data_IF_562499845738
#
_entry.id   IF_562499845738
#
_cell.length_a   1.000
_cell.length_b   1.000
_cell.length_c   1.000
_cell.angle_alpha   90.00
_cell.angle_beta   90.00
_cell.angle_gamma   90.00
#
_symmetry.space_group_name_H-M   'P 1'
#
loop_
_entity.id
_entity.type
_entity.pdbx_description
1 polymer ?
#
# COMPACT_ATOMS: atom_id res chain seq x y z
N UNK A 1 6.26 11.72 20.78
CA UNK A 1 7.25 11.37 20.08
C UNK A 1 7.07 9.62 19.47
N UNK A 2 7.44 9.73 18.31
CA UNK A 2 6.41 8.67 17.22
C UNK A 2 7.71 7.62 17.99
N UNK A 3 6.79 6.17 18.15
CA UNK A 3 7.18 4.95 18.81
C UNK A 3 8.00 4.01 17.67
N UNK A 4 7.75 4.52 16.23
CA UNK A 4 7.91 3.34 14.78
C UNK A 4 7.32 2.42 14.58
N UNK A 5 8.23 1.40 14.40
CA UNK A 5 6.97 0.46 13.38
C UNK A 5 6.60 -0.52 14.46
N UNK A 6 5.11 -0.80 14.66
CA UNK A 6 4.75 -1.95 15.09
C UNK A 6 5.28 -3.44 15.10
N UNK A 7 5.85 -4.17 15.69
CA UNK A 7 6.62 -5.34 15.35
C UNK A 7 6.04 -6.31 14.07
N UNK A 8 4.67 -6.22 14.70
CA UNK A 8 3.44 -7.01 13.86
C UNK A 8 3.58 -6.32 11.67
N UNK A 9 4.00 -5.29 11.91
CA UNK A 9 4.42 -4.58 10.59
C UNK A 9 5.47 -5.05 10.27
N UNK A 10 6.35 -4.62 10.89
CA UNK A 10 7.76 -5.17 10.33
C UNK A 10 7.86 -6.86 10.00
N UNK A 11 6.98 -7.61 11.13
CA UNK A 11 6.69 -9.00 10.44
C UNK A 11 5.98 -8.82 9.12
N UNK A 12 5.18 -8.19 9.05
CA UNK A 12 4.52 -8.56 7.55
C UNK A 12 5.54 -7.92 6.38
N UNK A 13 6.09 -6.99 6.47
CA UNK A 13 7.37 -6.90 5.62
C UNK A 13 8.67 -7.77 5.71
N UNK A 14 8.44 -8.52 6.28
CA UNK A 14 9.65 -9.75 6.03
C UNK A 14 8.55 -11.23 6.05
N UNK A 15 7.62 -11.26 6.06
CA UNK A 15 6.32 -12.25 5.29
C UNK A 15 6.49 -12.20 3.98
N UNK A 16 6.33 -10.21 3.41
CA UNK A 16 5.90 -10.04 2.01
C UNK A 16 7.95 -10.64 1.36
N UNK A 17 8.64 -10.04 1.76
CA UNK A 17 10.56 -10.25 1.03
C UNK A 17 10.24 -12.01 1.20
N UNK A 18 10.05 -12.65 2.31
CA UNK A 18 9.60 -14.44 2.35
C UNK A 18 9.10 -15.22 0.93
N UNK A 19 7.78 -13.93 0.57
CA UNK A 19 6.60 -14.38 -0.38
C UNK A 19 7.57 -14.10 -1.86
N UNK A 20 8.20 -13.00 -1.81
CA UNK A 20 9.06 -12.94 -3.05
C UNK A 20 10.01 -14.09 -3.74
N UNK A 21 10.64 -14.30 -2.65
CA UNK A 21 11.96 -14.80 -2.64
C UNK A 21 11.24 -16.16 -3.33
N UNK A 22 10.02 -17.07 -2.52
CA UNK A 22 9.73 -18.25 -2.71
C UNK A 22 8.81 -18.11 -3.82
N UNK A 23 8.23 -17.00 -4.22
CA UNK A 23 7.58 -17.36 -5.92
C UNK A 23 8.33 -16.84 -6.93
N UNK A 24 9.84 -16.37 -6.81
CA UNK A 24 11.01 -16.07 -7.97
C UNK A 24 10.72 -14.60 -8.61
N UNK A 25 10.21 -13.94 -7.43
CA UNK A 25 9.77 -12.49 -8.22
C UNK A 25 10.77 -11.67 -8.59
N UNK A 26 11.00 -10.74 -8.97
CA UNK A 26 12.37 -9.93 -8.80
C UNK A 26 12.45 -8.78 -7.78
N UNK A 27 11.06 -8.51 -7.29
CA UNK A 27 11.01 -7.40 -6.62
C UNK A 27 9.97 -7.36 -5.40
N UNK A 28 9.56 -7.08 -4.11
CA UNK A 28 8.48 -6.70 -3.50
C UNK A 28 7.34 -5.80 -3.92
N UNK A 29 6.32 -5.65 -4.79
CA UNK A 29 5.12 -5.21 -4.69
C UNK A 29 4.37 -4.78 -4.14
N UNK A 30 3.80 -3.78 -4.12
CA UNK A 30 2.28 -3.68 -3.42
C UNK A 30 1.06 -4.84 -3.24
N UNK A 31 1.07 -6.20 -4.36
CA UNK A 31 0.84 -7.47 -4.15
C UNK A 31 1.09 -8.36 -3.35
N UNK A 32 2.13 -8.36 -2.79
CA UNK A 32 3.37 -8.94 -1.97
C UNK A 32 2.94 -8.74 -0.34
N UNK A 33 2.56 -7.43 -0.04
CA UNK A 33 2.80 -6.66 0.92
C UNK A 33 0.83 -6.91 1.47
N UNK A 34 0.33 -7.17 0.60
CA UNK A 34 -1.10 -6.92 0.13
C UNK A 34 -1.48 -8.56 1.14
N UNK A 35 -0.60 -9.27 -0.01
CA UNK A 35 -0.53 -10.98 0.45
C UNK A 35 -0.11 -11.33 1.85
N UNK A 36 0.93 -10.54 2.08
CA UNK A 36 1.71 -10.97 3.35
C UNK A 36 1.09 -10.46 4.81
N UNK A 37 -0.20 -9.08 4.69
CA UNK A 37 -1.31 -8.87 5.75
C UNK A 37 -2.26 -9.92 5.85
N UNK A 38 -2.50 -10.47 4.62
CA UNK A 38 -3.58 -11.67 4.24
C UNK A 38 -3.17 -12.85 5.19
N UNK A 39 -1.31 -12.87 5.06
CA UNK A 39 -1.03 -14.44 5.52
C UNK A 39 -0.99 -14.28 7.37
N UNK A 40 -0.95 -12.54 7.75
CA UNK A 40 -1.25 -12.62 9.30
C UNK A 40 -1.49 -13.66 9.92
N UNK A 41 -0.79 -13.75 11.16
CA UNK A 41 -1.59 -14.74 12.30
C UNK A 41 -2.74 -14.70 13.32
N UNK A 42 -3.91 -13.47 12.87
CA UNK A 42 -5.09 -13.43 13.00
C UNK A 42 -5.15 -12.33 14.40
N UNK A 43 -4.58 -12.83 15.21
CA UNK A 43 -4.60 -12.43 16.81
C UNK A 43 -3.61 -11.16 16.90
N UNK A 44 -4.19 -10.04 17.20
CA UNK A 44 -3.56 -9.59 18.18
C UNK A 44 -3.19 -9.72 19.80
N UNK A 45 -2.19 -9.66 20.32
CA UNK A 45 -2.02 -10.23 22.19
C UNK A 45 -3.05 -9.65 22.73
N UNK A 46 -4.11 -8.67 22.82
CA UNK A 46 -5.23 -8.23 23.04
C UNK A 46 -7.11 -8.84 22.67
N UNK A 47 -7.07 -9.84 21.96
CA UNK A 47 -8.25 -10.47 21.08
C UNK A 47 -9.17 -9.56 20.49
N UNK A 48 -8.77 -8.55 19.49
CA UNK A 48 -9.25 -7.93 18.75
C UNK A 48 -9.23 -8.21 17.51
N UNK A 49 -9.82 -8.66 16.54
CA UNK A 49 -9.47 -8.82 15.16
C UNK A 49 -8.46 -8.06 14.13
N UNK A 50 -7.42 -8.95 14.01
CA UNK A 50 -6.54 -8.34 13.18
C UNK A 50 -7.22 -7.84 11.49
N UNK A 51 -5.94 -7.72 10.87
CA UNK A 51 -6.49 -6.48 9.42
C UNK A 51 -6.70 -8.04 8.67
N UNK A 52 -6.14 -9.34 8.80
CA UNK A 52 -6.09 -10.72 8.45
C UNK A 52 -7.37 -11.04 8.51
N UNK A 53 -7.95 -10.48 9.27
CA UNK A 53 -9.81 -11.43 9.59
C UNK A 53 -10.03 -10.67 8.98
N UNK A 54 -10.17 -9.19 8.85
CA UNK A 54 -10.94 -8.54 7.87
C UNK A 54 -10.93 -8.66 6.42
N UNK A 55 -9.67 -8.65 5.74
CA UNK A 55 -9.32 -9.27 4.72
C UNK A 55 -9.88 -10.69 4.28
N UNK A 56 -9.90 -11.86 5.29
CA UNK A 56 -10.87 -12.92 4.97
C UNK A 56 -12.17 -12.73 5.03
N UNK A 57 -12.80 -11.78 5.39
CA UNK A 57 -14.21 -11.42 5.83
C UNK A 57 -15.09 -11.12 4.95
N UNK A 58 -14.09 -10.42 3.76
CA UNK A 58 -14.34 -9.70 2.21
C UNK A 58 -13.38 -10.85 1.26
N UNK A 59 -13.14 -12.25 1.30
CA UNK A 59 -13.05 -12.96 0.88
C UNK A 59 -11.56 -12.40 0.09
N UNK A 60 -10.48 -11.76 0.65
CA UNK A 60 -9.40 -11.57 0.57
C UNK A 60 -8.20 -12.38 1.05
N UNK A 61 -8.58 -13.97 1.22
CA UNK A 61 -8.15 -15.04 1.55
C UNK A 61 -6.23 -15.05 0.88
N UNK A 62 -5.34 -15.21 1.60
CA UNK A 62 -3.89 -15.94 1.27
C UNK A 62 -3.82 -16.41 -0.20
N UNK A 63 -4.96 -17.80 -0.13
CA UNK A 63 -5.01 -18.38 -1.65
C UNK A 63 -5.36 -17.52 -2.26
N UNK A 64 -6.54 -16.93 -2.34
CA UNK A 64 -7.47 -16.13 -3.59
C UNK A 64 -6.52 -14.94 -4.35
N UNK A 65 -5.52 -14.40 -2.76
CA UNK A 65 -4.59 -12.84 -3.14
C UNK A 65 -3.19 -13.91 -3.95
N UNK A 66 -2.81 -15.04 -3.30
CA UNK A 66 -1.88 -15.94 -4.01
C UNK A 66 -1.51 -16.13 -5.79
N UNK A 67 -3.44 -16.29 -5.89
CA UNK A 67 -3.53 -16.56 -7.59
C UNK A 67 -3.34 -15.39 -8.35
N UNK A 68 -3.99 -14.28 -7.74
CA UNK A 68 -3.64 -13.19 -8.28
C UNK A 68 -2.30 -12.30 -8.42
N UNK A 69 -1.92 -12.25 -7.37
CA UNK A 69 -0.38 -12.04 -7.29
C UNK A 69 0.63 -12.83 -8.61
N UNK A 70 0.09 -14.58 -9.07
CA UNK A 70 0.99 -14.90 -10.20
C UNK A 70 0.14 -14.48 -11.04
N UNK A 71 -0.87 -14.41 -11.45
CA UNK A 71 -1.49 -13.60 -12.38
C UNK A 71 -0.64 -12.16 -13.09
N UNK A 72 -0.19 -11.55 -12.03
CA UNK A 72 0.20 -10.69 -11.88
C UNK A 72 1.64 -10.12 -12.57
N UNK A 73 2.50 -11.93 -12.82
CA UNK A 73 3.87 -12.03 -12.61
C UNK A 73 4.14 -12.04 -14.79
N UNK A 74 5.08 -11.90 -14.69
CA UNK A 74 6.58 -11.12 -14.20
C UNK A 74 6.74 -9.67 -13.45
N UNK A 75 5.26 -9.21 -14.10
CA UNK A 75 5.88 -7.60 -13.95
C UNK A 75 5.17 -7.47 -13.16
N UNK A 76 4.47 -7.42 -12.30
CA UNK A 76 3.73 -7.41 -10.90
C UNK A 76 2.80 -6.58 -11.17
N UNK A 77 1.81 -6.25 -9.88
CA UNK A 77 0.41 -5.99 -10.05
C UNK A 77 0.49 -4.12 -10.69
N UNK A 78 0.91 -4.07 -10.40
CA UNK A 78 0.91 -1.91 -10.59
C UNK A 78 1.03 -2.14 -12.33
N UNK A 79 1.68 -2.90 -12.45
CA UNK A 79 1.73 -3.04 -14.39
C UNK A 79 0.52 -3.86 -14.56
N UNK A 80 0.27 -4.99 -14.65
CA UNK A 80 -1.19 -5.20 -14.34
C UNK A 80 -2.46 -4.04 -14.73
N UNK A 81 -2.09 -3.16 -13.62
CA UNK A 81 -3.36 -2.18 -13.51
C UNK A 81 -3.02 -1.14 -14.75
N UNK A 82 -1.91 -0.73 -14.95
CA UNK A 82 -1.34 0.13 -16.20
C UNK A 82 -1.44 -0.71 -17.67
N UNK A 83 -1.82 -2.09 -17.61
CA UNK A 83 -2.05 -2.71 -18.86
C UNK A 83 -3.65 -2.21 -18.91
N UNK A 84 -4.06 -2.66 -17.81
CA UNK A 84 -5.71 -2.78 -18.41
C UNK A 84 -6.59 -1.34 -18.47
N UNK A 85 -5.66 -0.46 -17.85
CA UNK A 85 -6.18 1.10 -17.78
C UNK A 85 -5.78 1.54 -19.35
N UNK A 86 -4.39 1.36 -19.74
CA UNK A 86 -3.71 1.65 -21.33
C UNK A 86 -4.53 1.13 -21.92
N UNK A 87 -5.00 -0.40 -22.07
CA UNK A 87 -5.73 -0.88 -23.15
C UNK A 87 -6.91 -0.01 -23.46
N UNK A 88 -7.60 0.88 -22.73
CA UNK A 88 -8.67 1.30 -23.18
C UNK A 88 -8.49 2.41 -24.33
N UNK A 89 -7.10 2.41 -24.20
CA UNK A 89 -6.61 4.14 -24.98
C UNK A 89 -6.09 3.24 -26.47
N UNK A 90 -6.03 1.66 -26.27
CA UNK A 90 -5.48 1.12 -27.65
C UNK A 90 -3.84 0.86 -27.14
N UNK A 91 -3.09 1.36 -26.21
CA UNK A 91 -1.81 0.88 -25.81
C UNK A 91 -1.70 -0.37 -25.42
N UNK A 92 -0.59 -1.18 -26.27
CA UNK A 92 -0.31 -2.12 -26.14
C UNK A 92 1.31 -2.14 -25.09
N UNK A 93 1.27 -2.05 -23.58
CA UNK A 93 1.92 -1.84 -22.74
C UNK A 93 2.91 -3.36 -23.18
N UNK A 94 2.27 -4.64 -23.71
CA UNK A 94 3.45 -5.61 -23.26
C UNK A 94 4.60 -5.23 -24.32
N UNK A 95 3.89 -4.96 -25.62
CA UNK A 95 4.87 -4.46 -26.89
C UNK A 95 6.32 -3.24 -26.35
N UNK A 96 5.60 -2.01 -25.47
CA UNK A 96 6.33 -1.54 -25.39
C UNK A 96 7.51 -2.22 -23.93
N UNK A 97 7.07 -2.92 -23.19
CA UNK A 97 7.73 -3.54 -22.34
C UNK A 97 9.01 -4.50 -22.56
N UNK A 98 8.86 -4.82 -23.80
CA UNK A 98 9.27 -5.59 -24.84
C UNK A 98 10.85 -4.72 -25.30
N UNK A 99 10.03 -3.78 -26.00
CA UNK A 99 10.76 -2.43 -26.37
C UNK A 99 12.29 -2.35 -25.31
N UNK A 100 11.84 -1.16 -23.87
CA UNK A 100 12.33 -1.06 -23.18
C UNK A 100 13.07 -1.48 -22.18
N UNK A 101 12.88 -3.14 -21.76
CA UNK A 101 13.03 -3.91 -20.75
C UNK A 101 12.12 -3.87 -19.55
N UNK A 102 11.77 -4.87 -18.96
CA UNK A 102 10.72 -4.96 -17.20
C UNK A 102 11.41 -4.13 -16.07
N UNK A 103 12.71 -3.98 -16.89
CA UNK A 103 13.75 -2.59 -15.49
C UNK A 103 12.75 -1.19 -15.91
N UNK A 104 12.48 -0.87 -16.50
CA UNK A 104 12.09 0.23 -17.29
C UNK A 104 11.25 1.20 -16.37
N UNK A 105 10.00 0.26 -15.36
CA UNK A 105 9.15 0.86 -15.23
C UNK A 105 9.21 1.36 -13.44
N UNK A 106 10.20 0.94 -12.93
CA UNK A 106 10.34 1.11 -11.58
C UNK A 106 11.56 2.58 -11.58
N UNK A 107 11.43 2.95 -12.52
CA UNK A 107 12.45 4.58 -12.50
C UNK A 107 12.06 5.44 -11.73
N UNK A 108 12.85 5.74 -10.77
CA UNK A 108 12.20 6.84 -9.58
C UNK A 108 12.37 8.25 -10.73
N UNK A 109 11.13 9.19 -9.85
CA UNK A 109 10.72 10.24 -11.37
C UNK A 109 11.86 11.26 -11.26
N UNK A 110 12.32 12.10 -12.17
CA UNK A 110 13.77 12.50 -12.71
C UNK A 110 13.71 13.91 -11.54
N UNK A 111 12.95 14.49 -10.57
CA UNK A 111 12.84 15.40 -9.56
C UNK A 111 12.17 14.44 -8.52
N UNK A 112 13.36 14.69 -7.47
CA UNK A 112 12.88 14.16 -6.27
C UNK A 112 12.30 15.14 -4.91
N UNK A 113 11.46 14.13 -4.18
CA UNK A 113 10.55 15.21 -3.82
C UNK A 113 11.22 16.01 -2.70
N UNK A 114 10.92 17.63 -2.56
CA UNK A 114 11.58 18.36 -1.50
C UNK A 114 11.41 18.32 -0.59
N UNK A 115 11.65 16.59 0.42
CA UNK A 115 11.36 16.61 1.69
C UNK A 115 13.35 17.07 2.15
N UNK A 116 13.35 17.45 3.43
CA UNK A 116 14.54 17.58 4.04
C UNK A 116 15.64 16.12 4.12
N UNK A 117 16.40 15.87 4.25
CA UNK A 117 17.41 14.89 4.44
C UNK A 117 16.54 13.01 4.73
N UNK A 118 17.14 12.08 3.90
CA UNK A 118 17.32 10.92 3.79
C UNK A 118 16.39 9.78 3.06
N UNK A 119 15.55 10.95 2.04
CA UNK A 119 14.70 10.19 1.64
C UNK A 119 14.87 9.34 -0.05
N UNK A 120 16.46 10.01 -0.22
CA UNK A 120 17.34 9.27 -0.96
C UNK A 120 18.09 7.95 -0.60
N UNK A 121 18.64 8.52 0.64
CA UNK A 121 19.51 7.49 1.48
C UNK A 121 18.33 6.02 1.79
N UNK A 122 17.14 5.97 1.84
CA UNK A 122 15.79 5.54 2.51
C UNK A 122 15.96 4.28 0.96
N UNK A 123 15.58 5.05 0.03
CA UNK A 123 15.16 4.61 -1.74
C UNK A 123 16.53 3.46 -1.42
N UNK A 124 17.64 3.86 -1.69
CA UNK A 124 18.93 3.40 -1.65
C UNK A 124 19.08 2.22 -0.90
N UNK A 125 18.34 2.56 0.43
CA UNK A 125 18.75 1.36 1.23
C UNK A 125 18.03 -0.13 1.09
N UNK A 126 16.38 0.67 0.18
CA UNK A 126 15.83 -0.13 -0.19
C UNK A 126 15.93 -1.13 -1.44
N UNK A 127 16.58 -0.50 -2.26
CA UNK A 127 17.06 -1.05 -3.57
C UNK A 127 18.32 -1.83 -3.42
N UNK A 128 18.95 -1.94 -2.39
CA UNK A 128 19.69 -2.71 -1.56
C UNK A 128 19.35 -3.84 -1.06
N UNK A 129 18.23 -3.81 -1.05
CA UNK A 129 17.25 -4.97 -0.39
C UNK A 129 17.64 -6.63 -1.58
N UNK A 130 17.65 -7.85 -0.95
CA UNK A 130 17.06 -8.75 -1.83
C UNK A 130 16.29 -9.82 -1.39
N UNK A 131 14.84 -9.94 -2.48
CA UNK A 131 14.90 -8.79 -3.66
C UNK A 131 14.54 -7.24 -2.62
N UNK A 132 14.94 -6.28 -4.26
CA UNK A 132 14.52 -4.84 -3.71
C UNK A 132 12.91 -4.14 -3.53
N UNK A 133 12.77 -3.44 -2.48
CA UNK A 133 11.50 -3.23 -2.73
C UNK A 133 11.06 -2.17 -3.79
N UNK A 134 9.85 -2.21 -4.92
CA UNK A 134 9.37 -1.66 -5.77
C UNK A 134 8.40 -0.22 -5.24
N UNK A 135 8.53 0.60 -6.35
CA UNK A 135 8.28 1.67 -5.88
C UNK A 135 6.60 1.96 -5.46
N UNK A 136 5.68 1.08 -5.78
CA UNK A 136 4.50 1.57 -5.64
C UNK A 136 4.53 1.05 -3.87
N UNK A 137 5.32 -0.48 -3.68
CA UNK A 137 5.43 -0.91 -2.21
C UNK A 137 6.34 0.16 -1.59
N UNK A 138 6.98 0.95 -1.59
CA UNK A 138 7.71 1.39 -0.98
C UNK A 138 6.93 3.40 -0.37
N UNK A 139 6.11 3.57 -1.81
CA UNK A 139 4.85 4.47 -1.57
C UNK A 139 3.87 4.33 -0.84
N UNK A 140 3.38 2.90 -0.86
CA UNK A 140 2.46 2.66 0.45
C UNK A 140 2.55 2.57 1.69
N UNK A 141 3.79 2.35 1.83
CA UNK A 141 4.41 2.12 3.12
C UNK A 141 4.71 3.61 3.45
N UNK A 142 5.33 4.40 2.32
CA UNK A 142 5.50 5.65 3.00
C UNK A 142 4.14 6.73 3.07
N UNK A 143 2.91 6.29 2.58
CA UNK A 143 1.71 6.68 2.66
C UNK A 143 1.22 6.07 3.88
N UNK A 144 1.30 4.77 4.78
CA UNK A 144 0.82 4.34 5.76
C UNK A 144 0.94 5.28 7.09
N UNK A 145 2.81 5.12 6.76
CA UNK A 145 3.30 5.94 7.89
C UNK A 145 2.87 7.39 7.98
N UNK A 146 2.71 8.09 7.12
CA UNK A 146 1.83 9.38 7.16
C UNK A 146 0.09 9.56 7.55
N UNK A 147 -0.69 8.27 6.83
CA UNK A 147 -2.04 7.83 7.51
C UNK A 147 -1.78 8.32 9.68
N UNK A 148 -0.99 7.31 9.66
CA UNK A 148 -0.78 7.36 10.90
C UNK A 148 -0.39 8.30 11.50
N UNK A 149 0.34 9.29 11.07
CA UNK A 149 0.81 10.58 11.65
C UNK A 149 -0.57 11.25 11.35
N UNK A 150 -1.01 11.47 10.48
CA UNK A 150 -2.06 12.19 10.14
C UNK A 150 -3.40 11.52 11.15
N UNK A 151 -3.60 10.59 11.49
CA UNK A 151 -4.16 9.84 12.91
C UNK A 151 -4.10 9.95 13.93
N UNK A 152 -3.34 10.78 14.16
CA UNK A 152 -2.34 11.32 15.46
C UNK A 152 -1.83 10.28 16.24
N UNK A 153 -1.95 8.52 15.73
CA UNK A 153 -1.10 7.88 15.90
C UNK A 153 0.71 7.55 16.38
N UNK A 154 0.62 7.32 17.53
CA UNK A 154 2.01 6.51 17.88
C UNK A 154 3.07 5.80 17.33
N UNK A 155 2.40 4.94 16.77
CA UNK A 155 2.56 3.52 16.31
C UNK A 155 2.60 3.44 14.78
N UNK A 156 3.25 3.17 14.08
CA UNK A 156 3.24 2.88 12.47
C UNK A 156 2.10 1.16 12.59
N UNK A 157 1.13 0.62 12.01
CA UNK A 157 0.63 -0.62 12.39
C UNK A 157 0.04 -1.02 11.79
N UNK A 158 -0.18 -2.78 10.85
CA UNK A 158 -0.35 -3.07 10.04
C UNK A 158 -1.52 -2.40 8.89
N UNK A 159 -2.87 -2.24 10.01
CA UNK A 159 -3.74 -1.50 9.61
C UNK A 159 -3.74 -0.23 8.84
N UNK A 160 -2.57 0.51 9.26
CA UNK A 160 -2.56 1.67 8.06
C UNK A 160 -2.17 1.42 6.86
N UNK A 161 -0.96 0.34 6.78
CA UNK A 161 -0.76 -0.38 5.69
C UNK A 161 -1.67 -1.01 4.49
N UNK A 162 -2.55 -1.55 5.11
CA UNK A 162 -3.81 -2.13 4.21
C UNK A 162 -4.47 -1.00 4.42
N UNK A 163 -4.71 -0.05 4.63
CA UNK A 163 -5.90 1.48 4.66
C UNK A 163 -5.58 1.89 3.29
N UNK A 164 -3.54 2.23 3.09
CA UNK A 164 -3.34 3.10 2.03
C UNK A 164 -2.82 2.29 1.45
N UNK A 165 -2.94 0.53 0.99
CA UNK A 165 -2.72 0.04 -0.24
C UNK A 165 -4.70 -0.40 -0.72
N UNK A 166 -5.24 -0.40 -0.27
CA UNK A 166 -6.26 -0.29 -0.49
C UNK A 166 -7.22 0.79 -0.89
N UNK A 167 -6.53 2.35 -0.69
CA UNK A 167 -7.05 3.14 -0.90
C UNK A 167 -6.01 3.73 -2.23
N UNK A 168 -5.07 3.94 -1.86
CA UNK A 168 -4.03 4.78 -2.73
C UNK A 168 -3.57 3.72 -3.95
N UNK A 169 -3.14 2.15 -3.89
CA UNK A 169 -2.34 1.79 -4.97
C UNK A 169 -3.50 0.96 -5.58
N UNK A 170 -3.19 1.24 -7.05
CA UNK A 170 -3.74 0.59 -8.34
C UNK A 170 -3.24 -0.73 -8.28
N UNK A 171 -2.16 -1.17 -7.93
CA UNK A 171 -1.79 -2.66 -8.36
C UNK A 171 -2.57 -3.84 -6.89
N UNK A 172 -2.90 -2.89 -5.46
CA UNK A 172 -3.58 -3.50 -4.88
C UNK A 172 -5.08 -3.65 -4.89
N UNK A 173 -5.59 -2.43 -6.08
CA UNK A 173 -6.81 -2.48 -6.54
C UNK A 173 -7.14 -3.46 -7.62
N UNK A 174 -5.93 -3.92 -8.68
CA UNK A 174 -6.19 -4.78 -9.27
C UNK A 174 -6.25 -5.82 -8.82
N UNK A 175 -4.87 -6.41 -7.91
CA UNK A 175 -5.12 -7.66 -7.13
C UNK A 175 -6.59 -8.46 -6.39
N UNK A 176 -7.39 -6.96 -5.44
CA UNK A 176 -8.78 -7.03 -4.65
C UNK A 176 -9.74 -7.51 -5.92
N UNK A 177 -9.90 -7.03 -7.21
CA UNK A 177 -10.58 -6.99 -8.21
C UNK A 177 -10.15 -8.32 -9.05
N UNK A 178 -9.25 -8.82 -9.35
CA UNK A 178 -8.94 -10.12 -10.00
C UNK A 178 -9.13 -11.35 -8.84
N UNK A 179 -9.70 -11.05 -7.75
CA UNK A 179 -10.25 -11.82 -6.38
C UNK A 179 -11.23 -11.71 -6.29
N UNK A 180 -11.70 -11.12 -7.21
CA UNK A 180 -13.27 -10.99 -7.09
C UNK A 180 -14.00 -10.33 -5.60
N UNK A 181 -12.55 -9.39 -5.03
CA UNK A 181 -13.05 -8.60 -3.76
C UNK A 181 -13.64 -7.11 -4.16
N UNK A 182 -14.47 -6.59 -3.05
CA UNK A 182 -15.16 -5.49 -3.01
C UNK A 182 -14.28 -4.82 -2.46
N UNK A 183 -13.13 -4.14 -3.00
CA UNK A 183 -12.12 -2.79 -2.04
C UNK A 183 -12.58 -2.12 -1.51
N UNK A 184 -14.09 -1.31 -1.96
CA UNK A 184 -14.78 -0.55 -1.47
C UNK A 184 -15.46 -0.79 -0.18
N UNK A 185 -16.00 -1.79 -0.13
CA UNK A 185 -16.48 -2.42 1.12
C UNK A 185 -14.98 -2.69 2.22
N UNK A 186 -14.14 -3.41 1.23
CA UNK A 186 -13.24 -3.53 1.91
C UNK A 186 -12.49 -2.65 3.10
N UNK A 187 -12.61 -1.40 2.18
CA UNK A 187 -11.70 -0.50 3.01
C UNK A 187 -12.26 0.41 4.16
N UNK A 188 -13.61 0.10 3.56
CA UNK A 188 -15.15 0.60 4.47
C UNK A 188 -15.11 -0.50 6.03
N UNK A 189 -15.04 -1.54 5.62
CA UNK A 189 -14.92 -2.15 7.26
C UNK A 189 -13.35 -2.01 7.83
N UNK A 190 -12.36 -1.98 7.08
CA UNK A 190 -11.00 -1.48 7.56
C UNK A 190 -11.21 -0.09 8.28
N UNK A 191 -11.48 0.41 8.03
CA UNK A 191 -11.89 1.92 8.47
C UNK A 191 -12.46 2.11 9.75
N UNK A 192 -13.88 1.23 9.50
CA UNK A 192 -14.75 0.75 10.73
C UNK A 192 -14.20 -0.03 12.07
N UNK A 193 -13.64 -1.52 11.39
CA UNK A 193 -12.40 -1.76 12.17
C UNK A 193 -11.56 -1.50 12.97
N UNK A 194 -11.16 -0.12 12.48
CA UNK A 194 -9.41 0.56 13.01
C UNK A 194 -10.05 2.47 12.86
N UNK A 195 -10.65 2.58 13.75
CA UNK A 195 -11.20 3.85 13.74
C UNK A 195 -10.09 4.85 14.26
N UNK A 196 -9.54 5.76 13.82
CA UNK A 196 -8.40 6.92 14.12
C UNK A 196 -8.87 6.65 15.73
N UNK A 197 -7.67 7.46 17.08
CA UNK A 197 -8.01 7.50 18.17
C UNK A 197 -8.81 8.23 18.44
N UNK A 198 -10.05 8.14 19.91
CA UNK A 198 -10.70 9.16 19.92
C UNK A 198 -9.97 9.89 21.54
N UNK A 199 -9.33 10.51 21.07
CA UNK A 199 -8.50 11.65 21.57
C UNK A 199 -9.75 12.85 22.04
N UNK A 200 -9.17 13.71 22.85
CA UNK A 200 -9.50 15.07 23.71
C UNK A 200 -10.41 15.97 22.32
N UNK A 201 -11.66 16.60 22.73
CA UNK A 201 -12.07 16.99 21.81
C UNK A 201 -11.07 17.88 20.43
N UNK A 202 -10.52 18.72 21.46
CA UNK A 202 -8.76 19.71 20.40
C UNK A 202 -8.10 19.01 19.79
N UNK A 203 -7.90 17.39 19.90
CA UNK A 203 -7.23 16.84 18.72
C UNK A 203 -8.70 16.20 17.79
N UNK A 204 -9.16 16.24 18.28
CA UNK A 204 -10.24 15.94 17.07
C UNK A 204 -10.23 16.86 16.22
N UNK A 205 -10.97 18.07 16.48
CA UNK A 205 -11.09 19.18 15.71
C UNK A 205 -9.74 19.72 15.32
N UNK A 206 -8.19 19.82 15.57
CA UNK A 206 -7.45 19.89 15.13
C UNK A 206 -7.10 18.62 13.97
N UNK A 207 -7.45 17.50 13.85
CA UNK A 207 -7.65 16.24 12.80
C UNK A 207 -8.65 17.03 11.74
N UNK A 208 -9.95 17.51 12.14
CA UNK A 208 -11.26 17.88 11.29
C UNK A 208 -10.55 19.59 10.74
N UNK A 209 -9.87 20.16 11.09
CA UNK A 209 -9.57 21.37 10.26
C UNK A 209 -8.52 20.90 9.25
N UNK A 210 -7.65 19.54 9.28
CA UNK A 210 -6.40 19.17 8.69
C UNK A 210 -6.66 18.07 7.98
N UNK A 211 -7.60 17.51 7.95
CA UNK A 211 -7.90 16.10 7.50
C UNK A 211 -7.67 16.39 5.70
N UNK A 212 -8.45 17.45 5.36
CA UNK A 212 -8.28 17.59 3.86
C UNK A 212 -6.78 17.82 2.70
N UNK A 213 -6.34 19.33 3.89
CA UNK A 213 -4.94 19.37 3.09
C UNK A 213 -3.75 18.03 3.46
N UNK A 214 -4.06 17.33 4.58
CA UNK A 214 -2.90 15.94 4.70
C UNK A 214 -3.15 14.79 4.05
N UNK A 215 -5.06 14.57 3.23
CA UNK A 215 -5.17 13.92 2.73
C UNK A 215 -4.70 14.35 0.93
N UNK A 216 -4.39 15.40 0.81
CA UNK A 216 -4.34 15.92 -0.33
C UNK A 216 -2.72 15.59 -0.51
N UNK A 217 -2.17 16.07 0.85
CA UNK A 217 -0.48 15.73 0.75
C UNK A 217 -0.36 13.91 0.61
N UNK A 218 -0.87 13.50 1.24
CA UNK A 218 -0.82 12.08 0.63
C UNK A 218 -0.85 11.43 -0.70
N UNK A 219 -1.98 11.89 -0.77
CA UNK A 219 -2.44 11.11 -2.72
C UNK A 219 -1.14 12.40 -3.61
N UNK A 220 -1.01 13.34 -3.49
CA UNK A 220 0.25 13.95 -4.21
C UNK A 220 1.73 13.50 -4.16
N UNK A 221 1.89 12.57 -3.03
CA UNK A 221 2.87 12.08 -2.62
C UNK A 221 3.16 10.64 -3.43
N UNK A 222 2.24 10.15 -2.76
CA UNK A 222 2.02 8.63 -3.51
C UNK A 222 2.16 8.48 -5.18
N UNK A 223 1.36 9.46 -5.95
CA UNK A 223 1.58 9.90 -7.42
C UNK A 223 2.81 10.06 -7.84
N UNK A 224 3.32 11.45 -7.42
CA UNK A 224 4.48 11.90 -7.43
C UNK A 224 5.57 10.89 -7.40
N UNK A 225 5.58 9.67 -6.31
CA UNK A 225 6.40 8.86 -6.10
C UNK A 225 6.29 7.52 -6.82
N UNK A 226 4.97 7.09 -7.17
CA UNK A 226 4.56 5.98 -8.43
C UNK A 226 4.73 6.54 -9.41
N UNK A 227 4.18 7.75 -9.94
CA UNK A 227 3.57 7.85 -11.38
C UNK A 227 2.41 7.87 -11.79
N UNK A 228 1.64 7.19 -10.92
CA UNK A 228 0.55 6.54 -11.15
C UNK A 228 -0.90 7.32 -9.84
N UNK A 229 -1.90 7.40 -10.47
CA UNK A 229 -3.50 8.09 -9.79
C UNK A 229 -3.46 6.90 -8.93
N UNK A 230 -4.10 7.47 -7.60
CA UNK A 230 -4.44 7.15 -6.50
C UNK A 230 -5.84 6.24 -6.78
N UNK A 231 -6.26 4.99 -6.18
CA UNK A 231 -7.32 4.55 -6.75
C UNK A 231 -9.05 5.43 -6.34
N UNK A 232 -8.62 5.60 -5.08
CA UNK A 232 -9.63 5.99 -4.13
C UNK A 232 -9.55 7.23 -3.46
N UNK A 233 -8.48 8.16 -4.25
CA UNK A 233 -8.18 9.50 -3.34
C UNK A 233 -9.33 10.42 -2.61
N UNK A 234 -10.70 10.22 -2.63
CA UNK A 234 -11.52 10.72 -2.35
C UNK A 234 -12.03 10.31 -0.83
N UNK A 235 -11.62 8.99 -0.44
CA UNK A 235 -11.90 8.20 0.68
C UNK A 235 -10.33 8.39 1.90
N UNK A 236 -8.84 9.03 1.24
CA UNK A 236 -8.13 8.93 2.06
C UNK A 236 -8.58 10.47 3.28
N UNK A 237 -9.03 11.54 2.99
CA UNK A 237 -9.65 12.23 3.70
C UNK A 237 -10.25 11.86 4.97
N UNK A 238 -11.55 10.92 4.95
CA UNK A 238 -12.18 10.51 5.51
C UNK A 238 -11.96 9.66 6.19
N UNK A 239 -10.63 8.54 6.31
CA UNK A 239 -9.98 8.01 6.58
C UNK A 239 -9.28 8.53 7.79
N UNK A 240 -8.96 9.87 7.45
CA UNK A 240 -8.24 10.95 8.56
C UNK A 240 -9.20 11.14 10.01
N UNK A 241 -10.15 11.72 9.13
CA UNK A 241 -11.24 11.98 10.31
C UNK A 241 -11.45 11.02 11.53
N UNK A 242 -12.44 10.15 10.66
CA UNK A 242 -12.95 9.14 11.19
C UNK A 242 -14.26 8.78 11.20
#
# INVERSE_FOLDING_TARGET
MFGGDHPELSRAVGRAIALVRSLGHARVGSEHLLLALATGDGRRATGDDGVSTVLVRHGATAAVLREAVLAAAPAGAGVAADRDTLATLGIDVDNLLRLAGARSMDRPPLREPLFPLGAATARRRCARMSPPLGLDAQAAYEASLRLALARHERIHRPEHLALALGTLDPGAAWVLASAGVDGHALVADLAASFPPPRRNALLRADRQLGHRIRGQGLIRRYERTTGRTATTASTVAALIDG
#
